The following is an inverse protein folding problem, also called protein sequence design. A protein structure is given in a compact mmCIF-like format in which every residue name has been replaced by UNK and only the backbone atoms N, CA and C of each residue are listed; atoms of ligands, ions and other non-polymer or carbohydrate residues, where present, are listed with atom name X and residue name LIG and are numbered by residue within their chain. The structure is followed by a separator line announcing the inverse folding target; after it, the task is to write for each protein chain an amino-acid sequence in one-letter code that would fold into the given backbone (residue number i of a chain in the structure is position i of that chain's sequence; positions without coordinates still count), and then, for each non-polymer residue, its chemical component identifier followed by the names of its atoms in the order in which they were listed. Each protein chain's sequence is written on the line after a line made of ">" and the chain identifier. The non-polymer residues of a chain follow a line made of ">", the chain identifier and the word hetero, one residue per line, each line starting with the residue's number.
data_IF_285743913339
#
_entry.id   IF_285743913339
#
_cell.length_a   1.000
_cell.length_b   1.000
_cell.length_c   1.000
_cell.angle_alpha   90.00
_cell.angle_beta   90.00
_cell.angle_gamma   90.00
#
_symmetry.space_group_name_H-M   'P 1'
#
loop_
_entity.id
_entity.type
_entity.pdbx_description
1 polymer ?
#
# COMPACT_ATOMS: atom_id res chain seq x y z
N UNK A 1 6.47 -12.76 -1.53
CA UNK A 1 5.71 -11.20 -2.29
C UNK A 1 6.49 -10.19 -1.16
N UNK A 2 5.65 -8.74 -1.41
CA UNK A 2 6.05 -7.91 -0.69
C UNK A 2 6.19 -8.16 0.81
N UNK A 3 5.32 -8.50 0.94
CA UNK A 3 4.92 -9.13 2.87
C UNK A 3 6.34 -9.03 3.13
N UNK A 4 6.95 -10.72 2.34
CA UNK A 4 7.73 -11.50 2.71
C UNK A 4 9.24 -10.58 3.07
N UNK A 5 9.12 -9.65 1.86
CA UNK A 5 10.14 -8.48 2.04
C UNK A 5 10.19 -7.86 2.94
N UNK A 6 9.58 -7.50 3.47
CA UNK A 6 9.48 -6.29 4.24
C UNK A 6 9.78 -7.33 5.67
N UNK A 7 9.06 -8.22 6.01
CA UNK A 7 9.44 -9.01 7.12
C UNK A 7 10.83 -9.10 7.48
N UNK A 8 11.67 -9.37 6.26
CA UNK A 8 13.30 -9.32 6.37
C UNK A 8 13.95 -8.19 6.82
N UNK A 9 13.06 -6.77 6.96
CA UNK A 9 13.52 -5.82 6.96
C UNK A 9 13.20 -5.41 8.35
N UNK A 10 12.25 -5.91 9.13
CA UNK A 10 11.34 -5.37 9.58
C UNK A 10 11.11 -6.03 10.95
N UNK A 11 11.18 -7.44 10.34
CA UNK A 11 11.08 -8.25 11.31
C UNK A 11 9.21 -8.21 11.82
N UNK A 12 8.88 -8.35 12.82
CA UNK A 12 7.31 -8.61 13.10
C UNK A 12 6.31 -7.75 12.34
N UNK A 13 5.65 -7.80 11.40
CA UNK A 13 4.72 -7.00 10.83
C UNK A 13 3.24 -6.94 11.67
N UNK A 14 3.31 -5.76 12.66
CA UNK A 14 2.05 -5.60 12.93
C UNK A 14 1.07 -4.62 11.92
N UNK A 15 -0.15 -4.74 12.31
CA UNK A 15 -0.84 -4.17 11.55
C UNK A 15 -0.69 -4.18 9.92
N UNK A 16 -0.75 -4.83 9.80
CA UNK A 16 -0.20 -5.16 8.29
C UNK A 16 -0.87 -6.29 7.72
N UNK A 17 -2.08 -6.11 6.85
CA UNK A 17 -2.97 -7.52 5.86
C UNK A 17 -2.80 -6.93 4.77
N UNK A 18 -3.52 -7.72 3.93
CA UNK A 18 -3.52 -7.74 2.72
C UNK A 18 -5.02 -8.73 2.17
N UNK A 19 -5.67 -8.15 1.42
CA UNK A 19 -6.65 -8.83 0.65
C UNK A 19 -6.46 -8.74 -1.05
N UNK A 20 -7.15 -10.33 -1.36
CA UNK A 20 -7.03 -10.27 -3.15
C UNK A 20 -8.20 -10.32 -3.46
N UNK A 21 -8.52 -9.72 -5.02
CA UNK A 21 -9.92 -10.05 -5.46
C UNK A 21 -9.61 -10.93 -6.32
N UNK A 22 -10.04 -11.97 -6.55
CA UNK A 22 -10.13 -13.46 -7.68
C UNK A 22 -11.13 -13.01 -8.29
N UNK A 23 -10.67 -13.58 -9.28
CA UNK A 23 -12.00 -13.28 -10.63
C UNK A 23 -13.02 -13.72 -10.50
N UNK A 24 -13.33 -14.45 -9.90
CA UNK A 24 -14.88 -15.04 -9.14
C UNK A 24 -15.46 -14.35 -7.83
N UNK A 25 -15.05 -13.18 -7.30
CA UNK A 25 -15.37 -12.55 -6.48
C UNK A 25 -15.95 -11.39 -6.61
N UNK A 26 -16.97 -11.45 -5.99
CA UNK A 26 -18.03 -10.62 -6.09
C UNK A 26 -17.43 -8.88 -5.48
N UNK A 27 -17.46 -7.84 -6.28
CA UNK A 27 -16.96 -6.69 -6.04
C UNK A 27 -17.42 -6.20 -4.55
N UNK A 28 -18.86 -6.38 -4.40
CA UNK A 28 -19.81 -5.65 -2.59
C UNK A 28 -18.93 -6.45 -1.91
N UNK A 29 -18.90 -7.75 -2.27
CA UNK A 29 -18.42 -9.00 -1.12
C UNK A 29 -16.69 -8.65 -0.85
N UNK A 30 -15.91 -8.09 -1.74
CA UNK A 30 -14.81 -7.40 -1.86
C UNK A 30 -14.52 -6.05 -0.64
N UNK A 31 -15.52 -5.18 -1.28
CA UNK A 31 -15.66 -4.12 -0.18
C UNK A 31 -16.31 -4.13 1.21
N UNK A 32 -17.01 -5.09 1.24
CA UNK A 32 -17.27 -5.72 2.95
C UNK A 32 -16.11 -6.03 3.43
N UNK A 33 -15.17 -7.22 2.79
CA UNK A 33 -14.01 -7.85 3.29
C UNK A 33 -13.30 -6.29 4.06
N UNK A 34 -13.11 -5.51 2.72
CA UNK A 34 -12.23 -4.45 2.94
C UNK A 34 -12.58 -3.66 3.68
N UNK A 35 -13.65 -2.91 4.35
CA UNK A 35 -14.54 -2.42 5.30
C UNK A 35 -13.99 -3.54 6.84
N UNK A 36 -14.10 -4.65 7.18
CA UNK A 36 -14.03 -5.53 7.96
C UNK A 36 -12.40 -5.81 8.07
N UNK A 37 -11.89 -5.30 7.66
CA UNK A 37 -10.06 -5.41 7.77
C UNK A 37 -9.73 -4.51 8.10
N UNK A 38 -10.16 -2.88 7.48
CA UNK A 38 -10.49 -1.54 7.72
C UNK A 38 -10.22 -1.22 9.27
N UNK A 39 -11.51 -2.04 10.16
CA UNK A 39 -11.68 -2.05 11.27
C UNK A 39 -11.41 -2.46 12.28
N UNK A 40 -10.25 -4.05 11.68
CA UNK A 40 -9.60 -4.56 12.75
C UNK A 40 -8.16 -3.89 12.51
N UNK A 41 -7.67 -3.06 11.31
CA UNK A 41 -6.29 -2.46 11.36
C UNK A 41 -6.16 -1.29 12.51
N UNK A 42 -7.30 -0.31 11.95
CA UNK A 42 -7.31 0.66 12.69
C UNK A 42 -7.06 0.98 14.65
N UNK A 43 -6.23 1.11 14.77
CA UNK A 43 -5.36 1.43 16.06
C UNK A 43 -6.38 2.81 16.05
N UNK A 44 -6.84 3.92 15.90
CA UNK A 44 -7.16 5.04 15.63
C UNK A 44 -6.57 6.51 15.28
N UNK A 45 -5.55 5.66 14.78
CA UNK A 45 -4.51 6.57 13.83
C UNK A 45 -5.02 6.91 12.06
N UNK A 46 -5.95 5.75 12.04
CA UNK A 46 -6.63 5.59 10.29
C UNK A 46 -5.93 4.30 10.21
N UNK A 47 -6.22 4.45 8.33
CA UNK A 47 -5.36 3.28 7.70
C UNK A 47 -4.75 3.97 6.70
N UNK A 48 -4.07 3.30 5.67
CA UNK A 48 -3.20 3.41 4.81
C UNK A 48 -3.78 2.63 3.53
N UNK A 49 -4.17 2.78 2.31
CA UNK A 49 -4.66 1.42 1.67
C UNK A 49 -3.87 1.64 0.51
N UNK A 50 -3.25 0.52 0.23
CA UNK A 50 -1.80 0.65 -1.10
C UNK A 50 -2.81 -0.42 -2.46
N UNK A 51 -2.80 0.03 -3.00
CA UNK A 51 -3.70 -0.42 -4.77
C UNK A 51 -2.40 -0.59 -5.44
N UNK A 52 -2.23 -1.18 -6.94
CA UNK A 52 -1.72 -1.70 -7.57
C UNK A 52 -1.72 -0.48 -8.91
N UNK A 53 -2.73 -1.07 -9.28
CA UNK A 53 -2.92 -0.36 -10.44
C UNK A 53 -4.43 0.59 -9.94
N UNK A 54 -4.21 2.05 -10.59
CA UNK A 54 -5.38 2.85 -10.60
C UNK A 54 -6.65 2.67 -12.04
N UNK A 55 -8.25 2.66 -10.84
CA UNK A 55 -9.07 1.80 -11.82
C UNK A 55 -9.25 0.65 -12.04
N UNK A 56 -8.39 -0.41 -11.63
CA UNK A 56 -8.68 -1.87 -11.39
C UNK A 56 -9.90 -1.86 -10.60
N UNK A 57 -10.41 -2.82 -10.20
CA UNK A 57 -11.75 -3.36 -9.20
C UNK A 57 -10.92 -3.27 -7.78
N UNK A 58 -10.16 -3.40 -7.23
CA UNK A 58 -10.01 -3.30 -5.54
C UNK A 58 -9.56 -1.52 -5.57
N UNK A 59 -9.09 -0.93 -6.98
CA UNK A 59 -9.06 0.50 -6.21
C UNK A 59 -10.35 1.22 -6.33
N UNK A 60 -10.80 0.88 -7.21
CA UNK A 60 -12.81 1.22 -7.26
C UNK A 60 -13.26 0.72 -6.31
N UNK A 61 -13.19 0.10 -5.69
CA UNK A 61 -14.09 -0.65 -4.66
C UNK A 61 -12.99 0.31 -3.03
N UNK A 62 -12.50 0.38 -3.15
CA UNK A 62 -11.46 1.34 -1.93
C UNK A 62 -11.68 2.36 -1.74
N UNK A 63 -12.41 3.08 -3.19
CA UNK A 63 -13.20 4.68 -3.27
C UNK A 63 -13.68 4.42 -2.41
N UNK A 64 -15.06 3.74 -2.45
CA UNK A 64 -16.27 3.93 -1.39
C UNK A 64 -16.05 3.95 0.14
N UNK A 65 -14.54 3.57 0.81
CA UNK A 65 -14.02 3.53 1.92
C UNK A 65 -13.19 4.89 2.32
N UNK A 66 -12.97 5.50 1.55
CA UNK A 66 -12.41 7.08 2.17
C UNK A 66 -12.82 7.89 2.84
N UNK A 67 -11.89 8.66 3.39
CA UNK A 67 -12.28 9.19 4.92
C UNK A 67 -11.65 9.91 5.04
N UNK A 68 -11.44 10.97 6.01
CA UNK A 68 -10.17 11.75 6.68
C UNK A 68 -9.30 10.75 7.35
N UNK A 69 -9.47 9.14 7.73
CA UNK A 69 -8.77 8.66 8.49
C UNK A 69 -8.44 7.29 7.53
N UNK A 70 -9.07 7.00 6.41
CA UNK A 70 -8.44 6.47 4.92
C UNK A 70 -8.13 6.98 4.09
N UNK A 71 -7.06 6.49 3.50
CA UNK A 71 -6.04 7.15 2.23
C UNK A 71 -6.27 5.79 1.11
N UNK A 72 -6.08 6.17 0.13
CA UNK A 72 -5.60 5.38 -0.41
C UNK A 72 -4.61 5.80 -1.78
N UNK A 73 -3.90 4.66 -1.91
CA UNK A 73 -2.47 5.15 -2.78
C UNK A 73 -2.70 4.62 -3.92
N UNK A 74 -2.61 4.74 -5.27
CA UNK A 74 -2.23 3.87 -6.29
C UNK A 74 -0.61 3.43 -6.45
N UNK A 75 -0.32 2.68 -7.31
CA UNK A 75 0.73 2.37 -8.37
C UNK A 75 2.02 1.52 -7.06
N UNK A 76 1.48 0.81 -6.33
CA UNK A 76 1.88 0.09 -5.47
C UNK A 76 2.95 -0.42 -5.28
N UNK A 77 4.08 -0.50 -4.82
CA UNK A 77 5.23 -0.66 -5.11
C UNK A 77 5.94 -0.67 -3.48
N UNK A 78 7.31 -1.93 -3.28
CA UNK A 78 8.24 -1.89 -2.27
C UNK A 78 8.88 -0.66 -1.36
N UNK A 79 9.24 0.48 -2.31
CA UNK A 79 9.70 1.77 -1.91
C UNK A 79 8.96 2.50 -1.23
N UNK A 80 7.05 2.09 -1.57
CA UNK A 80 5.98 3.31 -0.90
C UNK A 80 5.63 2.50 0.65
N UNK A 81 6.49 0.98 0.30
CA UNK A 81 5.85 0.32 1.91
C UNK A 81 6.77 0.21 2.38
N UNK A 82 8.05 0.52 2.45
CA UNK A 82 9.37 0.84 2.98
C UNK A 82 8.89 1.82 3.84
N UNK A 83 8.61 3.09 3.19
CA UNK A 83 8.67 4.38 3.34
C UNK A 83 7.73 4.47 4.61
N UNK A 84 6.21 3.54 4.06
CA UNK A 84 5.38 3.49 5.10
C UNK A 84 5.91 3.24 6.91
N UNK A 85 6.82 1.66 6.50
CA UNK A 85 6.55 1.21 7.73
C UNK A 85 7.91 1.65 8.25
N UNK A 86 8.91 2.59 7.63
CA UNK A 86 9.82 3.25 8.42
C UNK A 86 9.13 4.80 9.31
N UNK A 87 8.23 5.38 8.70
CA UNK A 87 7.62 6.32 9.65
C UNK A 87 6.99 5.92 10.70
N UNK A 88 6.34 4.48 10.31
CA UNK A 88 5.37 3.90 11.41
C UNK A 88 6.07 3.90 12.89
N UNK A 89 7.49 3.49 12.65
CA UNK A 89 8.22 3.87 14.08
C UNK A 89 8.35 4.79 15.04
N UNK A 90 7.43 5.82 15.09
CA UNK A 90 7.44 6.73 16.01
C UNK A 90 7.28 8.17 15.30
N UNK A 91 6.74 8.05 13.46
CA UNK A 91 6.40 9.58 13.01
C UNK A 91 5.36 9.62 12.34
N UNK A 92 4.76 10.95 12.40
CA UNK A 92 3.76 10.70 11.64
C UNK A 92 4.13 10.62 9.73
N UNK A 93 3.41 9.51 9.38
CA UNK A 93 3.33 9.51 8.13
C UNK A 93 2.99 10.67 6.89
N UNK A 94 3.99 11.25 6.25
CA UNK A 94 3.85 12.13 5.29
C UNK A 94 3.55 11.36 3.86
N UNK A 95 2.62 11.89 3.54
CA UNK A 95 1.76 10.73 2.37
C UNK A 95 2.55 11.15 1.03
N UNK A 96 3.22 12.55 0.90
CA UNK A 96 4.09 13.41 -0.35
C UNK A 96 5.24 12.18 -0.13
N UNK A 97 5.92 12.20 0.63
CA UNK A 97 6.98 11.43 1.08
C UNK A 97 6.96 10.04 0.66
N UNK A 98 5.87 9.60 0.89
CA UNK A 98 5.54 7.92 0.34
C UNK A 98 5.34 7.84 -0.65
N UNK A 99 4.99 8.58 -1.77
CA UNK A 99 4.46 8.86 -3.01
C UNK A 99 5.62 9.02 -3.75
N UNK A 100 6.73 9.97 -3.07
CA UNK A 100 7.72 10.16 -3.74
C UNK A 100 9.13 9.22 -3.82
N UNK A 101 9.02 8.69 -2.73
CA UNK A 101 9.68 7.32 -2.19
C UNK A 101 9.51 6.30 -3.03
N UNK A 102 7.90 5.71 -3.35
CA UNK A 102 7.48 4.92 -4.48
C UNK A 102 7.94 5.36 -5.75
N UNK A 103 7.67 6.66 -6.51
CA UNK A 103 8.34 7.06 -7.62
C UNK A 103 9.80 7.05 -7.92
N UNK A 104 10.56 6.78 -6.74
CA UNK A 104 12.39 7.19 -6.93
C UNK A 104 12.82 5.33 -6.71
N UNK A 105 11.93 4.54 -6.77
CA UNK A 105 11.99 3.31 -6.92
C UNK A 105 11.67 2.30 -7.96
N UNK A 106 11.83 3.31 -9.25
CA UNK A 106 10.89 3.03 -10.74
C UNK A 106 12.10 3.43 -11.31
N UNK A 107 13.15 3.30 -11.98
CA UNK A 107 14.57 3.41 -12.54
C UNK A 107 14.29 2.50 -13.71
N UNK A 108 15.28 3.23 -14.94
CA UNK A 108 16.54 2.44 -15.95
C UNK A 108 17.27 2.01 -15.52
N UNK A 109 17.75 0.78 -14.94
CA UNK A 109 19.55 0.20 -14.56
C UNK A 109 20.19 0.64 -15.18
N UNK A 110 19.73 0.60 -16.97
CA UNK A 110 20.90 0.76 -17.80
C UNK A 110 21.62 2.20 -17.45
N UNK A 111 20.30 3.32 -16.80
CA UNK A 111 20.45 4.76 -16.91
C UNK A 111 21.31 4.85 -15.46
N UNK A 112 21.12 4.30 -14.82
CA UNK A 112 22.22 3.99 -13.26
C UNK A 112 23.37 3.89 -13.24
N UNK A 113 23.36 2.48 -14.05
CA UNK A 113 24.82 2.40 -14.74
C UNK A 113 25.80 3.33 -15.89
N UNK A 114 25.28 3.72 -16.36
CA UNK A 114 25.62 5.05 -17.34
C UNK A 114 25.71 4.01 -18.19
N UNK A 115 24.69 2.60 -19.11
CA UNK A 115 25.10 2.16 -20.25
C UNK A 115 23.96 2.25 -21.41
N UNK A 116 24.53 2.50 -22.11
CA UNK A 116 23.86 3.03 -23.60
C UNK A 116 22.16 1.79 -23.70
N UNK A 117 21.44 2.06 -23.85
CA UNK A 117 20.23 1.21 -24.11
C UNK A 117 19.87 0.59 -25.28
#
# INVERSE_FOLDING_TARGET
>A
GMVDSISLFFGNLKQLDYLCLKKEDNPEQFRQLMIEKIKALDSGEGVIILADILGGTPCNQSAYVISDNVVVLTGMNLGMLISIMSARQGQTIDIEMVLNDGKMGINCLNDLLGVKK
#
